data_IF_495146613884
#
_entry.id   IF_495146613884
#
_cell.length_a   1.000
_cell.length_b   1.000
_cell.length_c   1.000
_cell.angle_alpha   90.00
_cell.angle_beta   90.00
_cell.angle_gamma   90.00
#
_symmetry.space_group_name_H-M   'P 1'
#
loop_
_entity.id
_entity.type
_entity.pdbx_description
1 polymer ?
#
# COMPACT_ATOMS: atom_id res chain seq x y z
N UNK A 1 16.11 -2.94 -15.65
CA UNK A 1 15.93 -1.56 -15.57
C UNK A 1 14.60 -0.79 -16.38
N UNK A 2 14.59 -2.01 -18.05
CA UNK A 2 13.47 -0.99 -19.12
C UNK A 2 11.98 -1.65 -18.42
N UNK A 3 11.84 -2.91 -17.86
CA UNK A 3 10.64 -3.20 -17.23
C UNK A 3 9.78 -2.79 -15.91
N UNK A 4 10.60 -2.48 -15.39
CA UNK A 4 10.23 -1.84 -13.83
C UNK A 4 9.33 -0.33 -14.19
N UNK A 5 9.82 0.21 -15.08
CA UNK A 5 9.00 1.63 -16.22
C UNK A 5 7.34 1.44 -16.26
N UNK A 6 7.36 0.04 -16.68
CA UNK A 6 6.20 -0.45 -17.53
C UNK A 6 5.42 -0.99 -16.52
N UNK A 7 5.90 -1.36 -15.45
CA UNK A 7 5.24 -1.60 -14.40
C UNK A 7 4.40 -0.46 -13.91
N UNK A 8 5.49 0.50 -13.29
CA UNK A 8 4.69 1.06 -12.88
C UNK A 8 3.89 2.41 -13.42
N UNK A 9 3.89 2.15 -14.82
CA UNK A 9 3.60 3.34 -15.61
C UNK A 9 1.70 2.36 -15.29
N UNK A 10 1.69 0.90 -15.75
CA UNK A 10 0.55 0.33 -15.62
C UNK A 10 -0.26 0.20 -14.00
N UNK A 11 0.31 -0.11 -13.41
CA UNK A 11 0.16 0.03 -11.80
C UNK A 11 -0.70 1.60 -11.58
N UNK A 12 0.10 2.70 -12.01
CA UNK A 12 -0.46 4.14 -12.15
C UNK A 12 -1.73 4.57 -12.80
N UNK A 13 -1.77 3.97 -13.94
CA UNK A 13 -2.66 4.51 -14.80
C UNK A 13 -4.20 3.31 -14.48
N UNK A 14 -4.02 2.05 -13.82
CA UNK A 14 -4.67 1.37 -12.98
C UNK A 14 -5.65 1.80 -12.22
N UNK A 15 -4.58 2.29 -11.14
CA UNK A 15 -5.39 3.01 -10.05
C UNK A 15 -5.97 4.13 -9.80
N UNK A 16 -5.22 5.12 -10.84
CA UNK A 16 -6.19 6.08 -11.22
C UNK A 16 -7.50 6.18 -12.07
N UNK A 17 -7.47 4.92 -12.91
CA UNK A 17 -8.86 4.63 -13.49
C UNK A 17 -9.59 4.40 -12.69
N UNK A 18 -9.87 2.91 -12.10
CA UNK A 18 -10.46 2.63 -10.66
C UNK A 18 -11.04 3.85 -9.69
N UNK A 19 -10.17 4.97 -9.22
CA UNK A 19 -10.37 5.74 -8.21
C UNK A 19 -11.18 6.32 -9.33
N UNK A 20 -10.91 7.05 -10.54
CA UNK A 20 -11.93 7.62 -11.30
C UNK A 20 -13.37 7.41 -11.51
N UNK A 21 -13.09 5.81 -12.01
CA UNK A 21 -14.57 5.19 -11.82
C UNK A 21 -15.33 5.35 -10.73
N UNK A 22 -15.07 4.76 -9.74
CA UNK A 22 -15.53 5.02 -8.19
C UNK A 22 -16.18 5.96 -7.58
N UNK A 23 -15.12 7.44 -8.23
CA UNK A 23 -15.84 8.53 -7.95
C UNK A 23 -17.11 8.73 -8.13
N UNK A 24 -16.77 8.66 -9.81
CA UNK A 24 -17.83 8.88 -10.25
C UNK A 24 -19.46 8.25 -10.29
N UNK A 25 -19.12 7.18 -9.65
CA UNK A 25 -20.33 5.68 -8.94
C UNK A 25 -20.93 6.58 -7.61
N UNK A 26 -19.98 7.08 -6.86
CA UNK A 26 -20.17 7.45 -5.66
C UNK A 26 -21.05 8.83 -5.34
N UNK A 27 -19.99 9.98 -6.24
CA UNK A 27 -20.66 11.60 -6.54
C UNK A 27 -21.59 11.63 -7.61
N UNK A 28 -22.46 11.76 -7.74
CA UNK A 28 -23.13 12.36 -9.63
C UNK A 28 -22.61 13.55 -8.85
N UNK A 29 -21.66 13.91 -10.55
CA UNK A 29 -21.52 15.45 -10.71
C UNK A 29 -20.04 15.74 -10.18
N UNK A 30 -19.05 14.53 -10.47
CA UNK A 30 -17.69 15.51 -9.36
C UNK A 30 -17.37 16.61 -10.05
N UNK A 31 -17.07 17.44 -9.54
CA UNK A 31 -16.01 18.60 -9.45
C UNK A 31 -14.99 18.23 -10.05
N UNK A 32 -14.81 19.04 -11.61
CA UNK A 32 -13.40 18.97 -11.80
C UNK A 32 -12.22 19.13 -11.16
N UNK A 33 -12.65 20.40 -9.82
CA UNK A 33 -11.42 20.57 -8.88
C UNK A 33 -11.03 19.15 -8.06
N UNK A 34 -12.20 18.44 -8.36
CA UNK A 34 -11.38 16.99 -6.96
C UNK A 34 -10.93 16.16 -8.34
N UNK A 35 -11.12 16.26 -9.64
CA UNK A 35 -10.13 15.15 -10.08
C UNK A 35 -8.96 16.01 -10.85
N UNK A 36 -8.93 17.15 -10.58
CA UNK A 36 -7.40 17.54 -10.93
C UNK A 36 -6.98 17.79 -9.66
N UNK A 37 -7.32 17.84 -8.03
CA UNK A 37 -6.22 17.34 -7.15
C UNK A 37 -6.27 16.39 -6.57
N UNK A 38 -6.75 15.27 -7.53
CA UNK A 38 -6.94 14.19 -7.54
C UNK A 38 -5.30 13.38 -8.52
N UNK A 39 -5.16 13.92 -9.98
CA UNK A 39 -4.70 13.72 -10.89
C UNK A 39 -3.11 14.38 -9.87
N UNK A 40 -2.95 15.55 -9.86
CA UNK A 40 -2.04 16.67 -9.04
C UNK A 40 -1.26 15.52 -7.94
N UNK A 41 -2.28 14.78 -6.92
CA UNK A 41 -2.18 14.56 -5.69
C UNK A 41 -1.03 12.95 -6.33
N UNK A 42 -1.66 12.66 -7.24
CA UNK A 42 -1.28 11.03 -7.44
C UNK A 42 0.44 11.33 -8.70
N UNK A 43 0.62 12.53 -9.39
CA UNK A 43 1.70 12.59 -10.07
C UNK A 43 2.67 13.00 -9.14
N UNK A 44 2.52 13.65 -8.07
CA UNK A 44 3.41 14.42 -7.18
C UNK A 44 3.47 12.84 -6.41
N UNK A 45 2.74 11.94 -5.64
CA UNK A 45 3.35 11.09 -4.76
C UNK A 45 3.93 9.97 -5.66
N UNK A 46 3.94 9.60 -7.23
CA UNK A 46 5.01 9.40 -8.04
C UNK A 46 6.13 10.35 -7.77
N UNK A 47 5.96 11.19 -8.02
CA UNK A 47 7.40 11.80 -8.00
C UNK A 47 8.20 12.24 -7.12
N UNK A 48 8.12 11.58 -5.63
CA UNK A 48 8.49 11.58 -4.86
C UNK A 48 9.01 10.12 -4.45
N UNK A 49 8.64 9.29 -5.03
CA UNK A 49 9.23 7.75 -4.98
C UNK A 49 10.16 7.54 -6.10
N UNK A 50 9.68 7.97 -7.15
CA UNK A 50 10.91 7.81 -8.06
C UNK A 50 12.06 9.10 -7.93
N UNK A 51 11.96 10.11 -7.16
CA UNK A 51 13.04 10.72 -6.27
C UNK A 51 13.70 10.49 -5.52
N UNK A 52 13.08 9.74 -4.75
CA UNK A 52 13.63 8.67 -3.87
C UNK A 52 14.33 7.18 -4.12
N UNK A 53 13.77 7.05 -5.07
CA UNK A 53 14.57 6.00 -6.02
C UNK A 53 16.10 6.21 -6.54
N UNK A 54 15.87 7.13 -7.41
CA UNK A 54 17.12 8.15 -8.11
C UNK A 54 17.60 8.35 -7.33
N UNK A 55 17.68 9.54 -6.33
CA UNK A 55 18.78 9.47 -5.04
C UNK A 55 18.86 8.34 -4.74
N UNK A 56 18.56 7.37 -4.05
CA UNK A 56 19.33 6.24 -3.92
C UNK A 56 20.20 5.65 -4.89
N UNK A 57 19.84 5.68 -5.63
CA UNK A 57 20.70 4.99 -6.61
C UNK A 57 22.08 6.10 -6.95
N UNK A 58 21.93 7.37 -6.79
CA UNK A 58 23.14 8.46 -7.20
C UNK A 58 23.94 8.28 -5.74
N UNK A 59 23.51 7.41 -5.16
CA UNK A 59 24.19 7.20 -3.65
C UNK A 59 25.28 5.87 -3.74
N UNK A 60 24.71 4.94 -4.66
CA UNK A 60 25.41 3.72 -4.76
C UNK A 60 26.99 3.95 -5.16
N UNK A 61 28.10 3.95 -4.79
CA UNK A 61 29.38 3.92 -5.49
C UNK A 61 29.79 3.08 -5.97
N UNK A 62 29.07 1.86 -5.72
CA UNK A 62 29.12 0.03 -6.42
C UNK A 62 28.14 -0.76 -6.84
N UNK A 63 28.40 -1.41 -7.67
CA UNK A 63 27.05 -2.28 -8.45
C UNK A 63 26.66 -3.63 -7.12
N UNK A 64 26.58 -3.11 -6.22
CA UNK A 64 26.26 -4.10 -4.49
C UNK A 64 24.78 -4.46 -4.78
N UNK A 65 24.34 -5.11 -5.66
CA UNK A 65 22.27 -5.76 -5.06
C UNK A 65 21.92 -5.08 -3.40
N UNK A 66 20.66 -4.79 -3.79
CA UNK A 66 20.07 -3.82 -2.85
C UNK A 66 19.94 -4.65 -1.32
N UNK A 67 19.55 -5.71 -1.80
CA UNK A 67 18.79 -6.87 -1.05
C UNK A 67 19.78 -8.29 -1.36
N UNK A 68 20.41 -8.76 -0.24
CA UNK A 68 20.72 -10.19 -0.16
C UNK A 68 19.62 -11.26 -0.11
N UNK A 69 20.13 -12.23 -0.55
CA UNK A 69 19.10 -13.83 -0.73
C UNK A 69 18.65 -13.60 0.78
N UNK A 70 19.27 -13.58 2.31
CA UNK A 70 18.58 -13.37 3.24
C UNK A 70 17.97 -12.73 3.84
N UNK A 71 17.89 -11.58 3.11
CA UNK A 71 16.89 -10.10 2.95
C UNK A 71 15.79 -10.88 2.83
N UNK A 72 16.38 -11.32 1.57
CA UNK A 72 14.92 -11.61 0.48
C UNK A 72 14.23 -12.58 1.70
N UNK A 73 14.74 -13.69 2.17
CA UNK A 73 13.70 -14.99 2.87
C UNK A 73 13.25 -13.95 4.17
N UNK A 74 13.86 -13.80 4.60
CA UNK A 74 13.66 -12.71 5.66
C UNK A 74 12.18 -11.78 5.51
N UNK A 75 12.09 -11.00 4.23
CA UNK A 75 10.93 -10.40 4.06
C UNK A 75 9.69 -11.22 3.61
N UNK A 76 10.04 -12.46 3.20
CA UNK A 76 8.76 -13.54 2.85
C UNK A 76 8.42 -13.94 3.99
N UNK A 77 9.59 -14.02 4.86
CA UNK A 77 9.01 -14.88 6.13
C UNK A 77 8.28 -14.23 6.88
N UNK A 78 8.32 -13.00 7.07
CA UNK A 78 7.72 -11.82 7.85
C UNK A 78 6.37 -12.19 7.12
N UNK A 79 6.72 -11.66 5.54
CA UNK A 79 4.70 -11.32 4.84
C UNK A 79 3.91 -12.81 5.02
N UNK A 80 4.64 -13.78 4.95
CA UNK A 80 3.76 -15.09 5.63
C UNK A 80 3.14 -15.18 6.92
N UNK A 81 4.05 -14.92 7.97
CA UNK A 81 3.69 -14.79 9.34
C UNK A 81 2.99 -13.60 9.58
N UNK A 82 3.28 -12.72 9.16
CA UNK A 82 1.80 -11.37 9.27
C UNK A 82 0.73 -11.55 8.37
N UNK A 83 0.37 -12.35 7.52
CA UNK A 83 -0.57 -12.66 6.83
C UNK A 83 -1.34 -13.60 7.36
N UNK A 84 -0.62 -15.00 8.17
CA UNK A 84 -1.65 -15.62 8.87
C UNK A 84 -1.93 -14.78 10.84
N UNK A 85 -1.46 -13.93 10.87
CA UNK A 85 -1.84 -12.82 12.23
C UNK A 85 -2.88 -12.35 11.82
N UNK A 86 -2.34 -11.62 10.77
CA UNK A 86 -3.73 -10.60 9.99
C UNK A 86 -4.97 -11.45 9.80
N UNK A 87 -4.89 -12.74 9.04
CA UNK A 87 -6.20 -13.40 8.33
C UNK A 87 -6.92 -14.31 9.88
N UNK A 88 -5.80 -14.56 11.09
CA UNK A 88 -6.70 -15.11 12.57
C UNK A 88 -6.92 -14.03 13.13
N UNK A 89 -6.17 -12.80 12.98
CA UNK A 89 -6.62 -12.19 14.45
C UNK A 89 -7.85 -10.97 13.65
N UNK A 90 -8.03 -10.69 12.28
CA UNK A 90 -9.05 -10.01 11.88
C UNK A 90 -10.73 -11.00 12.10
N UNK A 91 -10.24 -12.71 12.04
CA UNK A 91 -10.90 -13.43 12.09
C UNK A 91 -11.61 -13.68 13.57
N UNK A 92 -11.11 -13.50 14.39
CA UNK A 92 -11.49 -13.41 16.22
C UNK A 92 -12.13 -12.15 16.54
N UNK A 93 -11.45 -10.81 15.78
CA UNK A 93 -12.07 -10.09 15.80
C UNK A 93 -13.41 -10.22 15.42
N UNK A 94 -13.89 -10.45 14.24
CA UNK A 94 -15.36 -10.49 13.38
C UNK A 94 -15.84 -11.89 14.50
N UNK A 95 -15.12 -12.79 14.90
CA UNK A 95 -16.27 -13.41 16.19
C UNK A 95 -16.63 -12.92 16.95
N UNK A 96 -15.81 -12.25 17.91
CA UNK A 96 -16.32 -11.09 19.08
C UNK A 96 -17.15 -10.11 18.78
N UNK A 97 -17.02 -9.44 17.76
CA UNK A 97 -18.39 -8.32 17.20
C UNK A 97 -19.75 -9.22 17.31
N UNK A 98 -19.28 -10.59 16.62
CA UNK A 98 -20.52 -11.36 16.37
C UNK A 98 -20.75 -11.63 17.47
N UNK A 99 -20.13 -12.10 18.82
CA UNK A 99 -20.71 -12.60 20.16
C UNK A 99 -21.15 -11.48 21.08
N UNK A 100 -21.07 -9.95 20.47
CA UNK A 100 -21.12 -8.78 20.78
C UNK A 100 -22.81 -8.99 20.30
N UNK A 101 -23.23 -9.07 19.74
CA UNK A 101 -24.61 -8.48 18.78
C UNK A 101 -24.42 -7.71 17.82
N UNK A 102 -23.45 -7.54 17.30
CA UNK A 102 -23.01 -6.44 15.99
C UNK A 102 -23.43 -6.73 14.96
N UNK A 103 -24.28 -6.28 14.26
CA UNK A 103 -24.68 -6.63 13.28
C UNK A 103 -24.28 -6.12 12.11
N UNK A 104 -24.06 -4.83 12.17
CA UNK A 104 -23.11 -3.97 10.96
C UNK A 104 -21.79 -3.05 11.65
N UNK A 105 -21.33 -3.45 10.74
CA UNK A 105 -19.74 -2.41 11.00
C UNK A 105 -20.02 -1.02 10.31
N UNK A 106 -19.39 -0.07 10.53
CA UNK A 106 -19.46 0.64 10.12
C UNK A 106 -18.36 1.69 9.15
N UNK A 107 -18.13 1.41 8.09
CA UNK A 107 -16.93 1.84 7.39
C UNK A 107 -15.95 2.55 7.30
N UNK A 108 -16.17 3.54 8.39
CA UNK A 108 -15.12 4.32 9.33
C UNK A 108 -13.82 3.79 10.01
N UNK A 109 -14.66 2.88 10.98
CA UNK A 109 -13.85 1.94 11.87
C UNK A 109 -13.08 1.09 11.33
N UNK A 110 -13.96 0.36 10.12
CA UNK A 110 -13.03 -0.01 9.06
C UNK A 110 -11.46 0.26 8.34
N UNK A 111 -12.33 1.30 8.06
CA UNK A 111 -11.04 1.84 7.28
C UNK A 111 -9.83 1.96 8.22
N UNK A 112 -10.24 2.78 9.24
CA UNK A 112 -9.07 2.81 10.34
C UNK A 112 -8.71 1.77 10.37
N UNK A 113 -9.24 0.83 10.84
CA UNK A 113 -8.29 -1.06 11.42
C UNK A 113 -7.48 -0.89 10.29
N UNK A 114 -7.84 -1.09 8.84
CA UNK A 114 -7.12 -1.42 7.72
C UNK A 114 -5.84 -0.31 7.57
N UNK A 115 -5.87 0.88 8.02
CA UNK A 115 -5.17 1.62 7.54
C UNK A 115 -3.82 1.60 8.90
N UNK A 116 -4.31 0.99 10.04
CA UNK A 116 -3.18 0.62 11.40
C UNK A 116 -2.36 -0.69 10.87
N UNK A 117 -3.59 -1.52 10.07
CA UNK A 117 -2.42 -2.81 9.60
C UNK A 117 -1.62 -2.62 8.34
N UNK A 118 -1.90 -1.41 7.67
CA UNK A 118 -1.14 -1.06 6.01
C UNK A 118 0.16 -0.70 7.17
N UNK A 119 0.13 0.24 8.16
CA UNK A 119 1.44 0.93 8.68
C UNK A 119 1.97 0.23 9.37
N UNK A 120 1.20 -1.20 10.08
CA UNK A 120 1.85 -2.06 10.48
C UNK A 120 2.96 -2.65 10.03
N UNK A 121 2.08 -3.20 8.63
CA UNK A 121 3.23 -3.78 7.74
C UNK A 121 4.41 -3.50 7.07
N UNK A 122 4.13 -1.93 6.93
CA UNK A 122 5.25 -1.01 5.96
C UNK A 122 5.96 -0.98 6.93
N UNK A 123 5.96 -0.50 8.20
CA UNK A 123 7.33 -0.24 9.28
C UNK A 123 7.54 -1.58 9.67
N UNK A 124 7.17 -2.98 9.94
CA UNK A 124 7.69 -4.44 10.38
C UNK A 124 8.45 -4.72 8.88
N UNK A 125 8.16 -4.40 7.76
CA UNK A 125 8.84 -4.26 6.31
C UNK A 125 10.78 -3.78 6.57
N UNK A 126 10.60 -2.49 6.98
CA UNK A 126 11.49 -1.87 6.89
C UNK A 126 12.58 -2.32 8.17
N UNK A 127 11.76 -3.03 9.23
CA UNK A 127 12.33 -3.71 10.44
C UNK A 127 13.52 -4.45 9.98
N UNK A 128 12.84 -5.37 9.23
CA UNK A 128 12.76 -6.93 8.36
C UNK A 128 14.27 -6.57 7.88
N UNK A 129 13.96 -5.47 7.21
CA UNK A 129 14.90 -5.06 5.81
C UNK A 129 16.33 -4.66 6.25
N UNK A 130 16.42 -4.34 7.59
CA UNK A 130 17.43 -3.36 8.21
C UNK A 130 18.58 -4.94 8.90
N UNK A 131 17.69 -6.13 9.34
CA UNK A 131 19.02 -7.44 9.32
C UNK A 131 18.85 -8.07 8.26
#
# INVERSE_FOLDING_TARGET
MKSWHIIIACTLVFSMSIGFYLGNLMVPDLPVGTVVAGIIGSVVGVGIVLGTIKFRENRKKHNVPDVDERTWINIKNFYAISLYIVLFGSMLIVCLLFALGTETIELGFLSIYLLILFFLLVIGTFVVKRQ
#
